data_IF_019652250364
#
_entry.id   IF_019652250364
#
_cell.length_a   1.000
_cell.length_b   1.000
_cell.length_c   1.000
_cell.angle_alpha   90.00
_cell.angle_beta   90.00
_cell.angle_gamma   90.00
#
_symmetry.space_group_name_H-M   'P 1'
#
loop_
_entity.id
_entity.type
_entity.pdbx_description
1 polymer ?
#
# COMPACT_ATOMS: atom_id res chain seq x y z
N UNK A 1 32.89 22.12 16.08
CA UNK A 1 32.77 21.13 15.62
C UNK A 1 31.92 21.82 14.49
N UNK A 2 32.46 21.25 13.28
CA UNK A 2 32.38 21.14 12.20
C UNK A 2 31.17 20.16 11.42
N UNK A 3 30.05 20.73 11.66
CA UNK A 3 28.40 19.86 10.98
C UNK A 3 29.07 19.42 9.78
N UNK A 4 29.68 18.63 9.36
CA UNK A 4 29.29 17.54 7.49
C UNK A 4 27.87 17.97 7.32
N UNK A 5 27.85 18.77 6.65
CA UNK A 5 26.10 18.90 5.81
C UNK A 5 26.07 18.01 4.70
N UNK A 6 26.93 17.54 4.13
CA UNK A 6 27.01 16.34 3.19
C UNK A 6 26.35 14.65 4.16
N UNK A 7 26.90 14.37 5.82
CA UNK A 7 26.49 13.69 6.28
C UNK A 7 24.98 14.15 6.97
N UNK A 8 24.90 14.83 7.29
CA UNK A 8 23.33 15.50 7.90
C UNK A 8 22.31 15.30 6.80
N UNK A 9 22.54 15.09 5.18
CA UNK A 9 21.82 15.15 4.48
C UNK A 9 21.39 13.61 4.03
N UNK A 10 21.98 12.81 4.96
CA UNK A 10 21.89 11.23 5.15
C UNK A 10 21.35 10.98 6.04
N UNK A 11 21.28 11.85 6.81
CA UNK A 11 20.51 11.55 8.21
C UNK A 11 18.50 11.85 8.15
N UNK A 12 18.59 13.08 7.29
CA UNK A 12 17.50 13.50 7.35
C UNK A 12 16.26 12.54 6.75
N UNK A 13 16.16 11.64 5.58
CA UNK A 13 15.12 11.02 5.27
C UNK A 13 15.17 9.82 6.41
N UNK A 14 15.91 9.19 6.83
CA UNK A 14 15.81 8.41 7.83
C UNK A 14 14.95 8.90 9.49
N UNK A 15 15.31 10.20 9.22
CA UNK A 15 14.74 10.90 10.30
C UNK A 15 13.26 10.24 10.20
N UNK A 16 12.78 11.02 9.22
CA UNK A 16 11.11 10.72 8.92
C UNK A 16 10.60 9.47 9.08
N UNK A 17 11.57 8.41 8.67
CA UNK A 17 11.30 6.77 8.74
C UNK A 17 11.20 6.68 10.03
N UNK A 18 11.85 6.81 11.08
CA UNK A 18 11.87 6.85 12.29
C UNK A 18 10.85 7.95 13.36
N UNK A 19 10.22 8.51 12.47
CA UNK A 19 9.20 9.04 12.93
C UNK A 19 7.99 8.53 12.86
N UNK A 20 8.00 8.01 11.74
CA UNK A 20 6.99 7.06 10.99
C UNK A 20 6.70 6.07 11.84
N UNK A 21 7.93 5.29 12.73
CA UNK A 21 7.50 4.05 13.17
C UNK A 21 7.27 4.78 14.67
N UNK A 22 7.76 5.96 15.14
CA UNK A 22 7.63 6.22 16.32
C UNK A 22 5.79 6.75 16.28
N UNK A 23 5.07 7.30 15.09
CA UNK A 23 3.91 7.32 14.93
C UNK A 23 2.80 6.21 15.61
N UNK A 24 3.66 4.88 14.30
CA UNK A 24 2.97 3.74 14.07
C UNK A 24 3.17 2.81 15.94
N UNK A 25 3.83 3.19 16.66
CA UNK A 25 4.57 2.86 18.32
C UNK A 25 3.47 3.58 18.49
N UNK A 26 3.62 4.59 18.93
CA UNK A 26 2.64 5.81 19.76
C UNK A 26 1.07 5.13 19.29
N UNK A 27 0.68 4.52 18.61
CA UNK A 27 -1.08 4.14 17.91
C UNK A 27 -1.03 3.08 18.76
N UNK A 28 -0.13 1.49 18.65
CA UNK A 28 0.03 1.09 19.44
C UNK A 28 -0.07 0.96 20.46
N UNK A 29 0.59 1.97 21.49
CA UNK A 29 0.20 2.08 23.04
C UNK A 29 -0.53 3.10 23.06
N UNK A 30 -1.85 3.81 22.61
CA UNK A 30 -3.14 4.37 22.90
C UNK A 30 -3.83 3.16 22.21
N UNK A 31 -3.50 2.01 21.85
CA UNK A 31 -4.54 1.09 21.87
C UNK A 31 -4.19 -0.77 22.92
N UNK A 32 -3.28 -0.04 23.66
CA UNK A 32 -3.13 -1.07 24.68
C UNK A 32 -4.44 -0.96 25.65
N UNK A 33 -4.26 -2.17 26.21
CA UNK A 33 -5.42 -2.17 27.19
C UNK A 33 -6.74 -2.16 26.83
N UNK A 34 -7.69 -1.58 27.77
CA UNK A 34 -8.89 -1.18 27.11
C UNK A 34 -8.88 0.27 26.97
N UNK A 35 -8.84 0.81 25.51
CA UNK A 35 -8.83 1.95 24.70
C UNK A 35 -10.40 2.43 24.89
N UNK A 36 -10.47 3.59 25.24
CA UNK A 36 -11.26 4.70 24.89
C UNK A 36 -11.59 4.94 23.59
N UNK A 37 -12.82 5.43 23.16
CA UNK A 37 -13.40 5.61 21.60
C UNK A 37 -12.21 6.50 21.18
N UNK A 38 -11.93 7.86 22.19
CA UNK A 38 -10.99 8.58 21.86
C UNK A 38 -9.50 8.67 21.38
N UNK A 39 -9.00 7.63 22.32
CA UNK A 39 -7.79 6.98 22.05
C UNK A 39 -7.78 6.32 21.00
N UNK A 40 -8.58 5.75 20.48
CA UNK A 40 -8.65 4.75 18.98
C UNK A 40 -8.57 5.98 18.03
N UNK A 41 -9.55 7.07 18.35
CA UNK A 41 -9.46 8.23 17.01
C UNK A 41 -8.18 8.64 17.01
N UNK A 42 -7.52 9.15 18.62
CA UNK A 42 -6.22 9.52 18.27
C UNK A 42 -4.58 8.50 17.59
N UNK A 43 -5.06 7.20 17.84
CA UNK A 43 -4.51 6.56 17.28
C UNK A 43 -4.51 6.08 16.01
N UNK A 44 -5.72 6.22 15.32
CA UNK A 44 -6.11 6.17 13.77
C UNK A 44 -5.16 7.91 13.08
N UNK A 45 -5.46 8.88 13.97
CA UNK A 45 -4.63 9.86 13.46
C UNK A 45 -3.06 9.98 13.60
N UNK A 46 -2.60 9.58 14.57
CA UNK A 46 -1.29 9.27 14.44
C UNK A 46 -0.48 7.90 13.37
N UNK A 47 -1.39 6.98 13.27
CA UNK A 47 -1.31 6.51 12.11
C UNK A 47 -1.74 7.41 10.32
N UNK A 48 -2.36 8.17 10.65
CA UNK A 48 -2.40 8.74 9.33
C UNK A 48 -1.30 9.96 9.35
N UNK A 49 -1.07 10.79 10.35
CA UNK A 49 0.20 11.24 10.00
C UNK A 49 1.69 10.43 9.75
N UNK A 50 1.63 9.30 10.23
CA UNK A 50 3.14 8.50 9.95
C UNK A 50 3.24 8.26 8.56
N UNK A 51 2.00 8.43 7.91
CA UNK A 51 1.81 8.00 6.17
C UNK A 51 2.25 9.38 5.31
N UNK A 52 2.21 10.57 5.88
CA UNK A 52 2.71 11.45 5.70
C UNK A 52 4.12 11.84 5.82
N UNK A 53 4.79 11.57 7.09
CA UNK A 53 6.28 11.15 7.36
C UNK A 53 7.02 10.46 6.13
N UNK A 54 6.14 8.95 5.74
CA UNK A 54 6.89 7.87 5.20
C UNK A 54 6.95 8.75 3.34
N UNK A 55 5.97 9.38 3.25
CA UNK A 55 5.60 10.02 2.05
C UNK A 55 6.70 11.32 1.57
N UNK A 56 7.05 11.68 2.99
CA UNK A 56 8.12 12.90 3.26
C UNK A 56 9.90 11.86 2.46
N UNK A 57 10.07 11.31 3.32
CA UNK A 57 11.29 10.72 3.37
C UNK A 57 11.75 10.25 1.99
N UNK A 58 10.77 9.33 1.52
CA UNK A 58 11.18 8.61 -0.01
C UNK A 58 11.02 10.15 -1.25
N UNK A 59 10.52 10.87 -0.82
CA UNK A 59 11.04 12.34 -1.96
C UNK A 59 12.26 13.55 -1.21
N UNK A 60 12.65 13.69 -0.35
CA UNK A 60 13.22 13.63 0.45
C UNK A 60 14.76 13.09 -0.11
N UNK A 61 14.86 11.52 -0.08
CA UNK A 61 15.91 11.22 -0.07
C UNK A 61 16.30 11.02 -1.96
N UNK A 62 14.87 11.03 -2.25
CA UNK A 62 14.91 11.56 -4.18
C UNK A 62 15.78 12.82 -4.23
N UNK A 63 15.26 13.88 -4.05
CA UNK A 63 15.77 15.25 -4.21
C UNK A 63 17.21 15.82 -3.54
N UNK A 64 17.37 14.78 -2.48
CA UNK A 64 18.84 15.14 -2.18
C UNK A 64 20.08 14.29 -2.69
N UNK A 65 19.49 13.02 -3.23
CA UNK A 65 19.94 12.17 -3.76
C UNK A 65 20.74 10.81 -2.92
N UNK A 66 20.36 10.97 -1.64
CA UNK A 66 21.01 10.19 -0.32
C UNK A 66 20.56 9.11 -0.06
N UNK A 67 19.56 8.46 -1.28
CA UNK A 67 19.64 7.29 -1.31
C UNK A 67 20.48 5.64 -0.84
N UNK A 68 20.20 5.17 -0.10
CA UNK A 68 20.80 4.20 0.66
C UNK A 68 20.43 2.17 0.36
N UNK A 69 20.83 1.76 0.05
CA UNK A 69 19.96 0.23 0.49
C UNK A 69 19.54 0.11 2.17
N UNK A 70 20.27 0.98 2.74
CA UNK A 70 19.96 0.72 4.64
C UNK A 70 18.52 1.53 4.88
N UNK A 71 18.64 2.35 3.71
CA UNK A 71 17.39 3.45 4.01
C UNK A 71 16.09 2.60 3.33
N UNK A 72 16.39 1.93 2.54
CA UNK A 72 15.31 1.14 1.71
C UNK A 72 15.07 -0.21 2.43
N UNK A 73 15.61 -0.70 3.17
CA UNK A 73 15.21 -1.74 4.00
C UNK A 73 14.55 -1.24 5.54
N UNK A 74 15.28 -0.18 5.83
CA UNK A 74 14.50 0.97 7.22
C UNK A 74 13.10 1.60 6.88
N UNK A 75 12.91 1.77 5.54
CA UNK A 75 11.46 2.01 4.71
C UNK A 75 10.66 0.77 5.19
N UNK A 76 10.90 -0.22 4.39
CA UNK A 76 10.55 -1.08 4.74
C UNK A 76 9.75 -1.83 6.06
N UNK A 77 10.88 -2.03 6.91
CA UNK A 77 10.61 -2.35 8.08
C UNK A 77 9.39 -1.35 9.04
N UNK A 78 9.47 -0.01 8.88
CA UNK A 78 9.04 1.07 8.77
C UNK A 78 7.56 0.90 8.73
N UNK A 79 7.60 0.64 7.24
CA UNK A 79 5.92 0.19 6.98
C UNK A 79 5.59 -1.17 7.59
N UNK A 80 6.12 -1.90 7.73
CA UNK A 80 5.32 -3.07 8.70
C UNK A 80 4.88 -2.65 10.12
N UNK A 81 5.75 -1.73 11.05
CA UNK A 81 5.40 -1.35 12.17
C UNK A 81 3.89 -0.57 11.87
N UNK A 82 4.04 0.45 10.68
CA UNK A 82 3.22 2.14 11.28
C UNK A 82 2.08 1.26 10.16
N UNK A 83 2.27 0.55 9.10
CA UNK A 83 1.04 0.69 8.22
C UNK A 83 0.52 -1.12 7.93
N UNK A 84 1.28 -1.86 9.08
CA UNK A 84 0.94 -3.46 9.28
C UNK A 84 0.86 -3.92 10.78
N UNK A 85 1.52 -3.54 11.69
CA UNK A 85 1.09 -3.85 13.08
C UNK A 85 0.10 -2.91 13.66
N UNK A 86 0.27 -1.61 13.49
CA UNK A 86 -0.81 -0.63 14.30
C UNK A 86 -2.30 -0.35 13.68
N UNK A 87 -2.22 -0.51 12.14
CA UNK A 87 -3.46 -0.74 12.23
C UNK A 87 -4.31 -1.52 12.16
N UNK A 88 -3.93 -3.11 11.92
CA UNK A 88 -3.89 -4.31 12.52
C UNK A 88 -4.41 -4.06 13.95
N UNK A 89 -3.86 -3.53 15.25
CA UNK A 89 -4.13 -3.73 16.63
C UNK A 89 -5.13 -2.68 16.60
N UNK A 90 -5.13 -1.42 15.79
CA UNK A 90 -6.20 -0.55 15.69
C UNK A 90 -7.67 -1.37 15.54
N UNK A 91 -7.85 -1.80 14.21
CA UNK A 91 -8.62 -2.13 13.99
C UNK A 91 -9.24 -3.59 14.97
N UNK A 92 -8.64 -4.32 15.26
CA UNK A 92 -8.86 -5.83 16.21
C UNK A 92 -9.50 -4.83 17.73
N UNK A 93 -8.55 -3.90 18.12
CA UNK A 93 -9.08 -3.70 19.46
C UNK A 93 -10.62 -2.52 19.09
N UNK A 94 -10.49 -1.82 17.89
CA UNK A 94 -12.12 -1.32 17.51
C UNK A 94 -13.30 -1.62 17.52
N UNK A 95 -12.93 -2.89 16.89
CA UNK A 95 -14.52 -3.77 16.26
C UNK A 95 -14.29 -4.90 16.30
N UNK A 96 -13.16 -5.70 16.22
CA UNK A 96 -12.90 -7.14 16.18
C UNK A 96 -12.61 -7.96 17.52
N UNK A 97 -11.96 -7.32 18.84
CA UNK A 97 -11.77 -8.25 19.94
C UNK A 97 -12.85 -9.33 20.63
N UNK A 98 -14.37 -8.76 20.02
CA UNK A 98 -15.74 -9.68 20.67
C UNK A 98 -15.65 -10.64 19.51
N UNK A 99 -15.18 -10.70 18.64
CA UNK A 99 -15.05 -11.91 17.72
C UNK A 99 -14.14 -12.86 18.69
N UNK A 100 -13.45 -13.14 19.29
CA UNK A 100 -12.13 -13.23 20.11
C UNK A 100 -11.35 -14.18 19.31
N UNK A 101 -10.60 -15.49 18.79
CA UNK A 101 -9.94 -15.70 18.26
C UNK A 101 -10.06 -15.39 16.74
N UNK A 102 -11.08 -15.38 16.05
CA UNK A 102 -11.55 -14.80 14.65
C UNK A 102 -10.95 -13.66 14.37
N UNK A 103 -11.28 -12.77 15.63
CA UNK A 103 -10.83 -11.07 15.13
C UNK A 103 -9.30 -11.36 15.36
N UNK A 104 -8.39 -11.60 15.87
CA UNK A 104 -7.45 -11.55 16.34
C UNK A 104 -6.61 -12.47 14.95
N UNK A 105 -7.01 -13.13 14.91
CA UNK A 105 -6.62 -13.95 13.35
C UNK A 105 -6.80 -13.14 11.86
N UNK A 106 -8.21 -12.41 11.90
CA UNK A 106 -8.15 -11.83 10.89
C UNK A 106 -7.23 -10.19 10.71
N UNK A 107 -7.04 -9.31 12.04
CA UNK A 107 -6.16 -8.14 12.31
C UNK A 107 -4.57 -9.23 12.06
N UNK A 108 -4.43 -10.10 12.42
CA UNK A 108 -3.19 -10.46 12.23
C UNK A 108 -2.67 -10.98 10.59
N UNK A 109 -3.80 -11.60 9.78
CA UNK A 109 -4.06 -11.56 8.33
C UNK A 109 -3.24 -10.38 7.87
N UNK A 110 -3.87 -9.10 8.00
CA UNK A 110 -3.79 -7.95 7.47
C UNK A 110 -2.54 -7.69 7.96
N UNK A 111 -1.23 -7.30 9.32
CA UNK A 111 0.03 -7.46 8.98
C UNK A 111 0.75 -8.38 8.69
N UNK A 112 0.52 -9.76 8.65
CA UNK A 112 1.12 -10.92 7.26
C UNK A 112 1.17 -10.79 6.54
N UNK A 113 0.21 -10.26 5.71
CA UNK A 113 0.36 -9.80 4.34
C UNK A 113 0.53 -8.83 3.96
N UNK A 114 0.48 -7.62 4.77
CA UNK A 114 1.32 -6.26 4.36
C UNK A 114 3.18 -6.84 4.52
N UNK A 115 3.54 -7.26 5.24
CA UNK A 115 4.96 -7.87 5.74
C UNK A 115 5.43 -9.12 4.31
N UNK A 116 4.21 -9.76 4.08
CA UNK A 116 4.91 -10.64 2.89
C UNK A 116 4.63 -10.42 1.55
N UNK A 117 4.08 -8.95 1.48
CA UNK A 117 3.71 -8.09 0.33
C UNK A 117 4.85 -7.15 0.35
N UNK A 118 5.92 -7.02 1.04
CA UNK A 118 6.62 -6.03 1.26
C UNK A 118 8.54 -6.76 0.92
N UNK A 119 8.04 -8.10 2.20
CA UNK A 119 9.00 -9.13 1.72
C UNK A 119 9.42 -9.45 -0.10
N UNK A 120 8.07 -9.73 -0.96
CA UNK A 120 8.26 -10.03 -2.06
C UNK A 120 8.67 -9.13 -2.90
N UNK A 121 8.15 -7.71 -2.80
CA UNK A 121 9.03 -6.20 -3.10
C UNK A 121 10.33 -6.41 -3.40
N UNK A 122 10.52 -6.71 -2.28
CA UNK A 122 12.49 -6.19 -1.87
C UNK A 122 13.01 -7.28 -2.60
N UNK A 123 12.72 -8.92 -2.73
CA UNK A 123 13.19 -9.44 -3.13
C UNK A 123 13.43 -9.22 -4.65
N UNK A 124 12.02 -9.22 -5.08
CA UNK A 124 11.53 -8.67 -6.98
C UNK A 124 13.26 -7.59 -7.39
N UNK A 125 12.90 -6.46 -6.26
CA UNK A 125 13.64 -5.23 -6.31
C UNK A 125 15.48 -5.69 -6.48
N UNK A 126 16.02 -6.62 -5.71
CA UNK A 126 17.10 -6.98 -5.49
C UNK A 126 17.18 -8.07 -7.08
N UNK A 127 16.62 -8.92 -7.26
CA UNK A 127 16.39 -9.24 -8.72
C UNK A 127 17.09 -8.62 -9.95
N UNK A 128 16.71 -7.77 -9.67
CA UNK A 128 17.10 -6.39 -11.18
C UNK A 128 15.49 -6.57 -11.80
N UNK A 129 14.80 -7.69 -11.07
CA UNK A 129 13.45 -7.80 -12.18
C UNK A 129 12.33 -6.76 -10.91
N UNK A 130 12.59 -5.48 -11.44
CA UNK A 130 12.04 -4.19 -11.28
C UNK A 130 10.87 -4.25 -12.17
N UNK A 131 9.71 -4.84 -12.24
CA UNK A 131 8.13 -5.00 -12.54
C UNK A 131 8.07 -3.99 -13.28
N UNK A 132 7.34 -3.17 -14.55
CA UNK A 132 7.74 -2.42 -15.34
C UNK A 132 7.20 -1.30 -14.50
N UNK A 133 7.78 -0.10 -14.37
CA UNK A 133 8.07 0.86 -13.12
C UNK A 133 6.57 1.27 -13.63
N UNK A 134 5.52 1.30 -14.19
CA UNK A 134 4.22 1.73 -13.84
C UNK A 134 3.10 0.80 -13.17
N UNK A 135 3.47 -0.50 -12.68
CA UNK A 135 2.26 -0.87 -12.12
C UNK A 135 3.01 -1.87 -11.11
N UNK A 136 2.52 -1.42 -9.44
CA UNK A 136 2.27 -2.44 -8.58
C UNK A 136 1.56 -3.31 -8.52
N UNK A 137 2.20 -4.63 -8.17
CA UNK A 137 1.74 -6.17 -8.33
C UNK A 137 0.91 -6.05 -6.32
N UNK A 138 -0.38 -5.81 -6.82
CA UNK A 138 -0.49 -6.12 -5.02
C UNK A 138 -0.85 -4.44 -4.37
N UNK A 139 -2.15 -4.39 -3.68
CA UNK A 139 -2.40 -3.65 -3.38
C UNK A 139 -0.92 -2.75 -1.58
N UNK A 140 -0.48 -1.79 -2.51
CA UNK A 140 0.38 -0.78 -1.13
C UNK A 140 -0.37 -0.40 0.11
N UNK A 141 0.73 -0.72 0.76
CA UNK A 141 0.59 -1.52 2.33
C UNK A 141 0.04 0.01 2.99
N UNK A 142 0.26 1.22 2.65
CA UNK A 142 0.25 2.47 3.60
C UNK A 142 -1.30 2.72 2.69
N UNK A 143 -1.69 2.49 1.82
CA UNK A 143 -2.84 2.56 1.04
C UNK A 143 -3.95 1.93 1.54
N UNK A 144 -3.82 0.38 1.74
CA UNK A 144 -4.70 -0.31 2.82
C UNK A 144 -4.47 -0.02 4.09
N UNK A 145 -3.43 0.83 4.65
CA UNK A 145 -3.82 1.21 6.01
C UNK A 145 -4.82 2.58 6.04
N UNK A 146 -4.50 2.80 5.22
CA UNK A 146 -5.33 4.56 5.13
C UNK A 146 -6.45 4.51 4.54
N UNK A 147 -7.56 2.69 3.96
CA UNK A 147 -8.57 2.67 4.10
C UNK A 147 -8.87 2.24 5.77
N UNK A 148 -8.54 1.73 6.46
CA UNK A 148 -8.75 0.87 7.72
C UNK A 148 -9.12 2.25 8.34
N UNK A 149 -7.75 3.05 8.85
CA UNK A 149 -7.77 4.85 9.09
C UNK A 149 -8.89 5.68 9.11
N UNK A 150 -9.28 5.33 8.06
CA UNK A 150 -10.44 6.46 7.12
C UNK A 150 -11.62 5.87 7.66
N UNK A 151 -12.06 4.69 7.92
CA UNK A 151 -12.96 3.97 8.32
C UNK A 151 -12.95 4.14 10.01
N UNK A 152 -12.33 3.84 10.96
CA UNK A 152 -12.02 4.38 12.57
C UNK A 152 -12.42 5.61 12.74
N UNK A 153 -11.69 6.84 11.77
CA UNK A 153 -12.14 8.22 11.66
C UNK A 153 -13.42 8.76 11.48
N UNK A 154 -14.08 7.96 10.58
CA UNK A 154 -15.14 8.42 9.89
C UNK A 154 -16.36 7.94 10.49
N UNK A 155 -16.31 6.32 11.24
CA UNK A 155 -17.02 5.88 12.13
C UNK A 155 -16.93 7.12 13.56
N UNK A 156 -16.33 6.98 14.34
CA UNK A 156 -15.90 7.86 15.56
C UNK A 156 -16.70 9.75 15.09
N UNK A 157 -16.57 10.04 13.78
CA UNK A 157 -16.29 11.50 13.94
C UNK A 157 -18.75 11.57 13.54
N UNK A 158 -19.18 10.08 13.06
CA UNK A 158 -20.78 9.82 12.67
C UNK A 158 -21.54 9.56 14.29
N UNK A 159 -20.80 8.70 14.83
CA UNK A 159 -21.40 8.10 16.09
C UNK A 159 -20.55 8.55 17.28
N UNK A 160 -20.10 9.53 17.31
CA UNK A 160 -19.26 9.95 18.53
C UNK A 160 -18.38 9.11 19.24
N UNK A 161 -18.39 9.49 20.90
CA UNK A 161 -17.66 8.66 21.67
C UNK A 161 -18.34 7.30 22.08
N UNK A 162 -19.75 6.77 21.28
CA UNK A 162 -20.49 5.74 21.80
C UNK A 162 -20.38 4.80 20.45
N UNK A 163 -19.58 3.75 20.75
CA UNK A 163 -19.84 2.52 20.13
C UNK A 163 -18.86 2.02 18.96
N UNK A 164 -18.05 0.89 19.29
CA UNK A 164 -17.97 -0.23 18.75
C UNK A 164 -18.95 -0.50 17.57
N UNK A 165 -18.38 -0.56 16.01
CA UNK A 165 -19.81 -0.58 14.81
C UNK A 165 -20.80 -2.27 15.75
N UNK A 166 -22.06 -1.74 15.85
CA UNK A 166 -22.52 -2.84 16.07
C UNK A 166 -22.80 -4.06 15.24
N UNK A 167 -22.31 -3.64 13.96
CA UNK A 167 -21.99 -4.95 13.07
C UNK A 167 -20.60 -5.36 12.38
N UNK A 168 -19.79 -6.44 13.39
CA UNK A 168 -18.40 -6.58 13.17
C UNK A 168 -18.00 -7.34 12.14
N UNK A 169 -18.88 -8.30 11.36
CA UNK A 169 -18.97 -8.92 10.26
C UNK A 169 -18.15 -8.03 8.68
N UNK A 170 -18.99 -7.18 8.60
CA UNK A 170 -18.67 -6.00 7.39
C UNK A 170 -17.48 -5.37 7.75
N UNK A 171 -16.67 -5.40 8.77
CA UNK A 171 -15.29 -4.56 9.23
C UNK A 171 -14.44 -5.93 8.97
N UNK A 172 -15.10 -7.10 9.91
CA UNK A 172 -13.89 -8.08 9.30
C UNK A 172 -13.66 -8.34 7.48
N UNK A 173 -14.31 -8.50 7.03
CA UNK A 173 -14.60 -8.89 5.59
C UNK A 173 -13.86 -7.38 4.84
N UNK A 174 -14.04 -6.55 5.32
CA UNK A 174 -13.15 -5.58 4.51
C UNK A 174 -11.70 -5.26 4.89
N UNK A 175 -11.23 -5.77 6.27
CA UNK A 175 -10.03 -6.48 6.75
C UNK A 175 -9.29 -7.45 5.84
N UNK A 176 -10.37 -8.78 5.48
CA UNK A 176 -9.67 -9.78 5.11
C UNK A 176 -9.60 -9.38 3.75
N UNK A 177 -10.40 -9.05 2.66
CA UNK A 177 -10.29 -7.90 1.30
C UNK A 177 -8.86 -7.56 1.27
N UNK A 178 -8.74 -6.24 1.68
CA UNK A 178 -7.64 -5.35 1.92
C UNK A 178 -6.16 -6.76 2.07
N UNK A 179 -6.61 -7.22 2.97
CA UNK A 179 -5.41 -8.23 3.10
C UNK A 179 -5.09 -9.33 2.13
N UNK A 180 -5.97 -9.59 1.00
CA UNK A 180 -5.94 -10.31 0.01
C UNK A 180 -5.43 -9.88 -0.93
N UNK A 181 -5.93 -8.22 -1.23
CA UNK A 181 -5.19 -7.66 -2.04
C UNK A 181 -4.02 -7.10 -2.32
N UNK A 182 -3.56 -6.88 -0.69
CA UNK A 182 -2.16 -6.75 -0.53
C UNK A 182 -1.37 -8.05 -1.24
N UNK A 183 -1.64 -9.25 -1.44
CA UNK A 183 -0.71 -9.90 -1.41
C UNK A 183 -1.13 -10.47 -3.09
N UNK A 184 -2.50 -10.25 -3.40
CA UNK A 184 -3.01 -10.79 -4.73
C UNK A 184 -1.56 -10.22 -6.09
N UNK A 185 -1.56 -10.61 -7.24
CA UNK A 185 -1.72 -10.40 -8.07
C UNK A 185 -1.98 -9.32 -9.03
N UNK A 186 -3.13 -8.61 -8.48
CA UNK A 186 -3.85 -7.65 -8.93
C UNK A 186 -2.80 -6.51 -9.44
N UNK A 187 -2.88 -6.27 -10.96
CA UNK A 187 -1.74 -4.67 -11.04
C UNK A 187 -2.49 -3.24 -10.95
N UNK A 188 -1.71 -2.71 -9.51
CA UNK A 188 -2.71 -1.29 -10.18
C UNK A 188 -1.93 0.28 -10.28
N UNK A 189 -2.58 0.91 -10.74
CA UNK A 189 -1.46 1.66 -11.73
C UNK A 189 -0.81 2.72 -10.68
N UNK A 190 0.49 2.60 -11.47
CA UNK A 190 1.19 3.74 -10.47
C UNK A 190 1.18 5.32 -11.03
N UNK A 191 0.67 6.21 -9.99
CA UNK A 191 0.30 7.64 -10.51
C UNK A 191 1.72 8.50 -11.10
N UNK A 192 3.02 7.72 -11.12
CA UNK A 192 3.93 8.45 -11.74
C UNK A 192 4.24 8.66 -13.08
N UNK A 193 3.26 7.90 -13.82
CA UNK A 193 3.18 8.26 -15.47
C UNK A 193 1.96 8.92 -16.12
N UNK A 194 1.12 10.03 -15.23
CA UNK A 194 0.00 10.94 -15.30
C UNK A 194 0.86 11.72 -16.17
N UNK A 195 1.23 11.89 -17.36
CA UNK A 195 1.75 13.11 -18.05
C UNK A 195 0.31 13.50 -18.10
N UNK A 196 0.66 15.31 -17.57
CA UNK A 196 -0.17 16.26 -17.93
C UNK A 196 -0.69 16.33 -18.59
N UNK A 197 -1.76 15.57 -19.49
CA UNK A 197 -2.67 15.03 -20.63
C UNK A 197 -3.73 16.62 -19.64
N UNK A 198 -4.37 17.70 -20.33
CA UNK A 198 -5.32 18.65 -20.31
C UNK A 198 -6.34 17.91 -19.45
N UNK A 199 -6.64 16.79 -20.47
CA UNK A 199 -7.74 15.56 -19.79
C UNK A 199 -7.31 15.08 -18.60
N UNK A 200 -5.99 14.66 -17.65
CA UNK A 200 -5.57 14.07 -16.33
C UNK A 200 -5.72 15.30 -15.77
N UNK A 201 -5.33 16.94 -15.88
CA UNK A 201 -5.10 17.41 -15.51
C UNK A 201 -6.65 17.97 -14.80
N UNK A 202 -7.89 17.80 -15.96
CA UNK A 202 -9.33 18.31 -15.43
C UNK A 202 -10.16 17.14 -14.69
N UNK A 203 -9.73 15.74 -14.71
CA UNK A 203 -9.87 14.22 -13.61
C UNK A 203 -9.81 14.92 -12.36
N UNK A 204 -8.13 15.30 -12.25
CA UNK A 204 -7.68 15.49 -11.07
C UNK A 204 -8.11 16.77 -10.47
N UNK A 205 -8.53 17.87 -11.10
CA UNK A 205 -9.01 19.31 -10.75
C UNK A 205 -10.82 18.68 -10.23
N UNK A 206 -11.46 18.17 -11.13
CA UNK A 206 -12.69 17.65 -10.76
C UNK A 206 -12.61 16.83 -9.21
N UNK A 207 -11.91 15.52 -9.32
CA UNK A 207 -11.51 14.98 -8.06
C UNK A 207 -11.47 15.79 -7.15
N UNK A 208 -10.30 16.93 -7.00
CA UNK A 208 -9.99 18.09 -5.68
C UNK A 208 -11.21 18.60 -5.71
N UNK A 209 -11.70 19.44 -6.62
CA UNK A 209 -13.36 20.29 -6.21
C UNK A 209 -14.65 19.55 -5.83
N UNK A 210 -15.00 17.65 -6.49
CA UNK A 210 -15.61 17.62 -6.05
C UNK A 210 -15.47 16.59 -4.44
N UNK A 211 -14.20 16.55 -4.02
CA UNK A 211 -13.95 16.20 -2.57
C UNK A 211 -13.81 16.93 -1.73
N UNK A 212 -13.65 18.41 -2.01
CA UNK A 212 -13.73 19.53 -1.35
C UNK A 212 -15.27 19.99 -1.10
N UNK A 213 -16.15 19.57 -2.05
CA UNK A 213 -17.35 19.92 -2.16
C UNK A 213 -18.00 18.90 -1.14
N UNK A 214 -17.38 17.76 -1.28
CA UNK A 214 -17.98 16.69 -0.68
C UNK A 214 -17.41 16.94 1.32
N UNK A 215 -16.48 17.93 1.30
CA UNK A 215 -15.50 18.23 2.61
C UNK A 215 -16.86 18.58 2.87
N UNK A 216 -17.30 20.13 2.32
CA UNK A 216 -17.63 20.99 2.79
C UNK A 216 -19.21 20.66 3.58
N UNK A 217 -19.71 20.00 2.16
CA UNK A 217 -21.49 19.48 2.30
C UNK A 217 -21.43 17.64 3.47
N UNK A 218 -20.25 17.03 3.49
CA UNK A 218 -20.06 16.04 4.61
C UNK A 218 -18.88 16.21 5.15
N UNK A 219 -18.87 15.47 6.58
CA UNK A 219 -17.76 15.83 7.61
C UNK A 219 -16.02 15.40 6.76
N UNK A 220 -15.07 15.97 6.81
CA UNK A 220 -14.01 16.16 6.20
C UNK A 220 -13.02 14.56 5.94
N UNK A 221 -14.01 13.78 7.10
CA UNK A 221 -13.60 12.93 7.04
C UNK A 221 -14.37 11.30 5.96
N UNK A 222 -15.28 11.24 5.65
CA UNK A 222 -15.78 10.67 4.67
C UNK A 222 -15.28 11.00 3.34
N UNK A 223 -14.69 12.13 3.05
CA UNK A 223 -13.64 12.24 1.89
C UNK A 223 -12.59 11.80 2.15
N UNK A 224 -12.10 11.16 2.64
CA UNK A 224 -11.00 10.19 2.47
C UNK A 224 -11.34 8.74 2.62
N UNK A 225 -12.58 8.57 3.47
CA UNK A 225 -12.72 6.99 3.39
C UNK A 225 -13.35 6.76 1.81
N UNK A 226 -13.76 7.80 0.74
CA UNK A 226 -14.47 7.47 -0.78
C UNK A 226 -13.11 7.62 -1.25
N UNK A 227 -12.21 8.40 -1.11
CA UNK A 227 -11.05 8.47 -1.81
C UNK A 227 -10.21 7.26 -2.01
N UNK A 228 -9.91 6.18 -1.04
CA UNK A 228 -9.41 5.35 -0.52
C UNK A 228 -9.88 4.12 -1.08
N UNK A 229 -11.58 4.07 -0.79
CA UNK A 229 -13.07 3.04 -1.58
C UNK A 229 -12.54 3.22 -3.39
N UNK A 230 -12.73 4.37 -3.79
CA UNK A 230 -12.48 4.81 -4.72
C UNK A 230 -11.56 4.06 -5.62
N UNK A 231 -10.08 4.60 -4.79
CA UNK A 231 -8.84 3.80 -5.59
C UNK A 231 -8.84 2.14 -5.38
N UNK A 232 -9.26 1.55 -4.53
CA UNK A 232 -9.59 0.03 -4.53
C UNK A 232 -10.12 0.21 -5.55
N UNK A 233 -11.37 0.22 -5.98
CA UNK A 233 -12.25 -0.36 -6.74
C UNK A 233 -11.81 -0.22 -7.71
N UNK A 234 -11.13 1.61 -8.26
CA UNK A 234 -10.67 1.43 -9.83
C UNK A 234 -9.92 0.82 -10.10
N UNK A 235 -8.93 0.29 -9.03
CA UNK A 235 -7.63 -0.30 -9.56
C UNK A 235 -8.21 -2.10 -9.60
N UNK A 236 -9.04 -2.18 -8.86
CA UNK A 236 -9.94 -3.63 -9.32
C UNK A 236 -10.63 -3.41 -10.53
N UNK A 237 -11.02 -2.40 -10.93
CA UNK A 237 -11.88 -2.42 -12.08
C UNK A 237 -10.73 -2.63 -13.42
N UNK A 238 -9.82 -1.98 -13.45
CA UNK A 238 -8.74 -1.56 -14.38
C UNK A 238 -8.68 -2.82 -14.85
N UNK A 239 -7.84 -3.80 -13.42
CA UNK A 239 -6.87 -5.52 -13.56
C UNK A 239 -8.19 -5.99 -14.11
N UNK A 240 -9.88 -5.92 -13.90
CA UNK A 240 -10.48 -6.89 -14.58
C UNK A 240 -10.87 -6.56 -15.93
N UNK A 241 -11.07 -5.18 -16.27
CA UNK A 241 -11.29 -5.00 -17.28
C UNK A 241 -10.01 -5.13 -17.88
N UNK A 242 -8.53 -5.13 -17.82
CA UNK A 242 -7.15 -5.31 -18.58
C UNK A 242 -7.19 -6.90 -18.99
N UNK A 243 -7.59 -8.31 -17.71
CA UNK A 243 -7.51 -9.39 -18.61
C UNK A 243 -8.92 -9.63 -19.36
N UNK A 244 -9.55 -8.56 -19.73
CA UNK A 244 -10.37 -9.16 -20.99
C UNK A 244 -9.79 -8.59 -22.07
N UNK A 245 -8.72 -7.95 -22.50
CA UNK A 245 -8.38 -7.24 -23.77
C UNK A 245 -6.99 -8.74 -24.18
N UNK A 246 -7.28 -9.00 -25.22
CA UNK A 246 -6.42 -9.96 -25.51
C UNK A 246 -5.06 -9.41 -25.78
N UNK A 247 -3.77 -10.24 -25.52
CA UNK A 247 -3.00 -9.85 -25.66
C UNK A 247 -2.02 -8.92 -27.09
N UNK A 248 -2.78 -9.48 -27.82
CA UNK A 248 -2.38 -8.84 -29.46
C UNK A 248 -2.27 -6.96 -29.43
N UNK A 249 -4.20 -6.76 -28.23
CA UNK A 249 -3.91 -5.31 -28.48
C UNK A 249 -3.37 -4.79 -27.35
N UNK A 250 -3.10 -5.32 -26.34
CA UNK A 250 -1.99 -4.48 -25.67
C UNK A 250 -0.85 -4.66 -26.30
N UNK A 251 -0.27 -5.19 -26.93
CA UNK A 251 1.11 -5.01 -27.87
C UNK A 251 0.86 -3.91 -28.64
N UNK A 252 -0.12 -3.88 -29.26
CA UNK A 252 -0.27 -2.93 -30.76
C UNK A 252 -0.65 -1.67 -29.54
N UNK A 253 -0.73 -1.30 -28.27
CA UNK A 253 -1.23 0.25 -28.06
C UNK A 253 0.07 -0.03 -27.37
N UNK A 254 1.08 -0.34 -27.50
CA UNK A 254 2.08 -0.04 -26.78
C UNK A 254 3.07 0.69 -27.65
N UNK A 255 4.39 1.67 -27.09
CA UNK A 255 4.65 2.97 -28.20
C UNK A 255 5.77 1.87 -29.00
N UNK A 256 6.04 2.47 -29.95
CA UNK A 256 6.62 1.44 -30.82
C UNK A 256 8.12 0.80 -30.82
N UNK A 257 8.94 1.83 -29.60
CA UNK A 257 10.11 1.44 -28.86
C UNK A 257 9.73 0.21 -28.11
N UNK A 258 9.36 0.59 -27.39
CA UNK A 258 9.12 -0.77 -26.43
C UNK A 258 8.18 -2.04 -27.47
N UNK A 259 7.68 -2.02 -27.89
CA UNK A 259 6.99 -3.06 -29.17
C UNK A 259 8.46 -3.99 -29.57
N UNK A 260 9.29 -2.87 -30.07
CA UNK A 260 10.60 -3.17 -30.64
C UNK A 260 11.74 -4.07 -29.90
N UNK A 261 11.35 -4.06 -28.52
CA UNK A 261 12.66 -4.28 -27.45
C UNK A 261 11.35 -5.78 -27.15
N UNK A 262 10.31 -5.39 -27.03
CA UNK A 262 9.63 -7.07 -26.67
C UNK A 262 9.51 -7.51 -27.83
N UNK A 263 9.49 -7.56 -29.14
CA UNK A 263 9.89 -8.23 -29.92
C UNK A 263 11.43 -9.21 -30.92
N UNK A 264 12.22 -8.06 -30.07
CA UNK A 264 13.52 -8.75 -29.88
C UNK A 264 13.81 -9.33 -28.54
N UNK A 265 13.22 -9.40 -27.70
CA UNK A 265 13.49 -10.40 -26.74
C UNK A 265 12.87 -11.64 -26.96
N UNK A 266 11.36 -11.35 -27.31
CA UNK A 266 10.99 -12.73 -28.02
C UNK A 266 11.52 -13.43 -28.97
N UNK A 267 12.45 -12.89 -29.48
CA UNK A 267 13.34 -13.27 -30.84
C UNK A 267 14.91 -14.33 -30.16
N UNK A 268 15.31 -13.51 -29.25
CA UNK A 268 16.46 -14.31 -28.52
C UNK A 268 16.21 -15.80 -27.73
N UNK A 269 14.35 -15.74 -27.02
CA UNK A 269 14.23 -17.04 -26.75
C UNK A 269 14.55 -17.91 -27.48
N UNK A 270 15.66 -19.02 -26.95
CA UNK A 270 15.87 -20.18 -27.93
C UNK A 270 14.68 -21.06 -28.08
N UNK A 271 14.10 -21.54 -28.82
CA UNK A 271 12.87 -22.31 -29.09
C UNK A 271 13.18 -23.87 -28.28
N UNK A 272 12.03 -23.80 -26.90
CA UNK A 272 12.13 -25.26 -26.24
C UNK A 272 12.20 -26.56 -26.77
N UNK A 273 12.18 -26.63 -27.99
CA UNK A 273 12.26 -27.85 -28.87
C UNK A 273 13.55 -28.15 -29.00
N UNK A 274 14.45 -27.59 -29.09
CA UNK A 274 16.12 -27.87 -28.74
C UNK A 274 17.13 -27.93 -27.84
N UNK A 275 16.26 -28.53 -26.95
CA UNK A 275 17.21 -28.78 -25.67
C UNK A 275 17.09 -30.46 -26.36
N UNK A 276 18.35 -31.39 -26.35
CA UNK A 276 18.35 -32.75 -26.64
C UNK A 276 19.09 -33.25 -25.18
N UNK A 277 18.06 -33.88 -24.25
CA UNK A 277 18.07 -35.10 -23.41
C UNK A 277 18.22 -34.12 -21.79
N UNK A 278 16.68 -34.19 -21.42
CA UNK A 278 16.27 -33.75 -20.14
C UNK A 278 15.90 -35.53 -19.73
N UNK A 279 16.58 -36.35 -19.09
CA UNK A 279 16.26 -37.76 -18.62
C UNK A 279 15.63 -37.14 -17.35
N UNK A 280 14.16 -38.13 -17.50
CA UNK A 280 13.66 -37.75 -16.10
C UNK A 280 14.38 -38.54 -14.81
N UNK A 281 14.90 -37.87 -13.83
CA UNK A 281 15.57 -38.20 -12.83
C UNK A 281 14.17 -38.21 -11.87
N UNK A 282 13.79 -39.29 -11.03
CA UNK A 282 12.80 -39.89 -10.37
C UNK A 282 12.49 -38.51 -9.40
N UNK A 283 11.24 -39.08 -8.59
CA UNK A 283 10.64 -39.18 -6.99
C UNK A 283 12.03 -39.58 -6.31
N UNK A 284 12.41 -38.70 -5.43
CA UNK A 284 12.75 -39.49 -3.96
C UNK A 284 13.06 -38.09 -3.33
N UNK A 285 12.21 -37.66 -2.36
CA UNK A 285 12.38 -37.01 -1.37
C UNK A 285 10.59 -36.63 -0.52
N UNK A 286 10.54 -37.76 0.59
CA UNK A 286 9.46 -37.74 1.57
C UNK A 286 9.54 -36.06 1.97
#
# INVERSE_FOLDING_TARGET
>A
MQINLRKAMFVLPNLFTVSSIFLGFYAMTLCAGEPTPAQLNRAALAIFFAMFFDAFDGRVARMTKTQSDFGVELDSLADVVSFGAAPALLVYKWALAPLGFMGLAVSFTFAACGALRLARFNVLAHRGEKGSSRFFVGLPIPLAAGALVSLVIAHYRTYGELTAPADRIPVAVVVGALSFLMVSTVRYRTFKDVHLSPKSLLIFAFLCIAGLAMGIVTRASFVMMVYMAAYVVLGLAEAVFARRRPPEEVVAALPPKVRAEIEADEALEPDDDDVPGAEKEGDEYI
#
